data_IF_952686283424
#
_entry.id   IF_952686283424
#
_cell.length_a   1.000
_cell.length_b   1.000
_cell.length_c   1.000
_cell.angle_alpha   90.00
_cell.angle_beta   90.00
_cell.angle_gamma   90.00
#
_symmetry.space_group_name_H-M   'P 1'
#
loop_
_entity.id
_entity.type
_entity.pdbx_description
1 polymer ?
#
# COMPACT_ATOMS: atom_id res chain seq x y z
N UNK A 1 -13.78 -22.46 -11.31
CA UNK A 1 -12.93 -22.86 -12.78
C UNK A 1 -12.52 -22.06 -12.74
N UNK A 2 -10.84 -23.01 -12.84
CA UNK A 2 -9.42 -22.70 -12.72
C UNK A 2 -9.07 -22.07 -14.35
N UNK A 3 -8.96 -20.85 -14.62
CA UNK A 3 -8.27 -20.21 -15.64
C UNK A 3 -6.73 -21.20 -15.69
N UNK A 4 -6.80 -21.79 -17.34
CA UNK A 4 -5.93 -22.43 -17.79
C UNK A 4 -4.45 -21.61 -18.74
N UNK A 5 -3.22 -22.30 -18.05
CA UNK A 5 -2.32 -21.48 -19.02
C UNK A 5 -2.54 -20.82 -20.26
N UNK A 6 -1.79 -19.79 -20.40
CA UNK A 6 -2.01 -19.11 -21.77
C UNK A 6 -0.94 -19.89 -22.65
N UNK A 7 -1.66 -20.12 -23.88
CA UNK A 7 -0.32 -20.67 -24.84
C UNK A 7 -0.11 -19.82 -25.58
N UNK A 8 1.26 -20.04 -26.66
CA UNK A 8 1.58 -18.50 -27.54
C UNK A 8 1.60 -19.54 -29.04
N UNK A 9 1.79 -18.65 -29.65
CA UNK A 9 1.75 -19.54 -31.29
C UNK A 9 3.00 -20.52 -31.45
N UNK A 10 3.43 -21.20 -31.32
CA UNK A 10 4.72 -22.05 -31.27
C UNK A 10 4.70 -22.90 -30.04
N UNK A 11 3.90 -22.92 -29.03
CA UNK A 11 3.96 -23.46 -27.88
C UNK A 11 3.74 -25.44 -28.28
N UNK A 12 4.58 -25.85 -27.63
CA UNK A 12 4.36 -27.92 -27.82
C UNK A 12 2.27 -28.06 -27.90
N UNK A 13 2.04 -28.97 -28.67
CA UNK A 13 0.79 -29.47 -28.52
C UNK A 13 0.65 -31.10 -28.80
N UNK A 14 0.34 -31.65 -28.16
CA UNK A 14 0.34 -33.26 -28.30
C UNK A 14 -0.53 -33.52 -30.38
N UNK A 15 0.11 -32.99 -30.92
CA UNK A 15 0.00 -33.19 -32.05
C UNK A 15 -1.77 -33.36 -32.35
N UNK A 16 -2.14 -31.80 -32.45
CA UNK A 16 -3.56 -31.32 -32.97
C UNK A 16 -4.08 -31.45 -31.67
N UNK A 17 -3.71 -31.58 -30.04
CA UNK A 17 -4.49 -32.00 -28.85
C UNK A 17 -3.90 -31.21 -28.27
N UNK A 18 -4.28 -30.81 -27.03
CA UNK A 18 -3.55 -30.37 -25.69
C UNK A 18 -2.51 -29.65 -25.23
N UNK A 19 -2.24 -28.26 -25.17
CA UNK A 19 -1.07 -27.69 -24.80
C UNK A 19 -0.50 -28.86 -23.62
N UNK A 20 1.09 -28.66 -24.27
CA UNK A 20 1.44 -29.64 -23.15
C UNK A 20 2.58 -28.84 -22.26
N UNK A 21 3.42 -27.47 -23.06
CA UNK A 21 4.08 -26.48 -22.63
C UNK A 21 3.56 -25.08 -22.60
N UNK A 22 3.12 -24.27 -21.30
CA UNK A 22 2.64 -23.12 -21.47
C UNK A 22 3.26 -22.48 -20.26
N UNK A 23 3.13 -21.32 -20.62
CA UNK A 23 4.30 -20.59 -19.28
C UNK A 23 3.78 -20.28 -18.25
N UNK A 24 4.09 -20.97 -17.56
CA UNK A 24 3.55 -20.74 -16.08
C UNK A 24 3.72 -19.38 -15.18
N UNK A 25 4.32 -18.48 -15.84
CA UNK A 25 4.41 -16.73 -15.44
C UNK A 25 3.44 -15.76 -16.06
N UNK A 26 2.95 -16.37 -16.67
CA UNK A 26 1.98 -15.43 -17.68
C UNK A 26 0.36 -15.18 -17.06
N UNK A 27 0.15 -14.11 -16.42
CA UNK A 27 -1.47 -13.92 -16.24
C UNK A 27 -2.39 -12.61 -17.03
N UNK A 28 -3.24 -13.16 -17.30
CA UNK A 28 -4.37 -12.28 -18.04
C UNK A 28 -5.51 -11.62 -16.44
N UNK A 29 -5.17 -10.55 -17.23
CA UNK A 29 -6.50 -9.29 -16.28
C UNK A 29 -5.96 -9.22 -14.62
N UNK A 30 -5.07 -9.40 -14.38
CA UNK A 30 -4.74 -8.50 -13.69
C UNK A 30 -4.33 -6.76 -13.52
N UNK A 31 -4.42 -5.84 -12.77
CA UNK A 31 -4.59 -4.80 -12.45
C UNK A 31 -2.63 -4.47 -13.20
N UNK A 32 -1.74 -5.38 -12.25
CA UNK A 32 -0.45 -4.70 -12.53
C UNK A 32 0.13 -6.33 -12.86
N UNK A 33 -0.81 -7.23 -13.76
CA UNK A 33 -0.43 -8.59 -14.41
C UNK A 33 0.66 -8.57 -15.76
N UNK A 34 1.86 -9.23 -15.38
CA UNK A 34 3.01 -9.61 -16.38
C UNK A 34 2.49 -9.88 -18.20
N UNK A 35 1.57 -10.13 -18.24
CA UNK A 35 1.11 -10.84 -19.79
C UNK A 35 -0.19 -10.84 -20.33
N UNK A 36 -0.53 -10.17 -21.29
CA UNK A 36 -1.79 -10.21 -21.78
C UNK A 36 -1.88 -10.91 -23.29
N UNK A 37 -2.33 -11.95 -22.89
CA UNK A 37 -2.47 -13.05 -24.40
C UNK A 37 -3.06 -12.72 -25.84
N UNK A 38 -3.92 -11.44 -25.35
CA UNK A 38 -4.62 -10.47 -26.28
C UNK A 38 -4.86 -9.12 -27.15
N UNK A 39 -3.24 -8.93 -26.42
CA UNK A 39 -3.06 -7.42 -26.45
C UNK A 39 -1.94 -7.81 -27.33
N UNK A 40 -2.03 -6.56 -28.33
CA UNK A 40 -1.01 -6.25 -29.51
C UNK A 40 0.40 -6.62 -28.65
N UNK A 41 1.80 -7.67 -29.05
CA UNK A 41 2.92 -7.76 -28.55
C UNK A 41 2.93 -8.17 -27.14
N UNK A 42 1.94 -8.78 -26.54
CA UNK A 42 1.97 -9.14 -24.88
C UNK A 42 2.09 -7.95 -24.14
N UNK A 43 1.69 -6.82 -24.64
CA UNK A 43 1.69 -5.96 -23.71
C UNK A 43 0.67 -5.42 -22.42
N UNK A 44 1.00 -5.40 -21.05
CA UNK A 44 -0.04 -5.03 -19.86
C UNK A 44 -0.33 -4.26 -19.18
N UNK A 45 0.41 -2.78 -20.12
CA UNK A 45 0.37 -2.00 -19.72
C UNK A 45 0.91 -1.09 -20.99
N UNK A 46 0.17 0.07 -21.38
CA UNK A 46 0.90 1.17 -22.38
C UNK A 46 0.55 2.21 -21.12
N UNK A 47 2.10 2.46 -20.49
CA UNK A 47 1.93 3.30 -19.17
C UNK A 47 0.81 5.08 -19.39
N UNK A 48 0.13 5.30 -19.02
CA UNK A 48 -0.80 4.63 -17.84
C UNK A 48 -1.65 4.18 -18.04
N UNK A 49 -2.32 3.22 -19.25
CA UNK A 49 -3.30 2.34 -19.38
C UNK A 49 -3.26 0.51 -19.18
N UNK A 50 -4.13 0.18 -18.36
CA UNK A 50 -3.92 -1.36 -18.53
C UNK A 50 -4.95 -1.56 -19.62
N UNK A 51 -4.73 -2.15 -20.48
CA UNK A 51 -5.60 -2.61 -21.86
C UNK A 51 -6.56 -3.85 -21.30
N UNK A 52 -6.76 -4.15 -20.57
CA UNK A 52 -8.04 -5.43 -19.66
C UNK A 52 -8.68 -4.80 -18.86
N UNK A 53 -8.76 -3.72 -18.24
CA UNK A 53 -9.29 -3.37 -17.40
C UNK A 53 -9.64 -1.95 -17.93
N UNK A 54 -9.06 -1.39 -19.00
CA UNK A 54 -9.09 -0.15 -19.58
C UNK A 54 -8.75 1.14 -18.27
N UNK A 55 -8.46 0.75 -17.47
CA UNK A 55 -7.94 0.88 -16.19
C UNK A 55 -6.76 2.13 -15.93
N UNK A 56 -6.60 3.37 -15.81
CA UNK A 56 -5.33 3.84 -15.76
C UNK A 56 -5.10 3.35 -14.62
N UNK A 57 -3.32 3.33 -14.82
CA UNK A 57 -2.74 3.19 -13.90
C UNK A 57 -1.36 3.86 -13.73
N UNK A 58 -0.43 3.80 -12.18
CA UNK A 58 0.44 3.75 -12.54
C UNK A 58 1.44 3.21 -11.26
N UNK A 59 2.09 1.98 -11.66
CA UNK A 59 2.66 0.94 -10.84
C UNK A 59 4.17 1.24 -10.10
N UNK A 60 4.15 1.71 -9.16
CA UNK A 60 5.45 1.35 -8.15
C UNK A 60 5.85 2.97 -8.36
N UNK A 61 5.35 4.04 -8.38
CA UNK A 61 6.08 5.13 -8.46
C UNK A 61 6.36 5.74 -7.02
N UNK A 62 7.91 5.81 -7.15
CA UNK A 62 9.01 5.46 -6.46
C UNK A 62 9.29 7.06 -5.54
N UNK A 63 9.17 7.48 -4.61
CA UNK A 63 9.36 8.72 -3.99
C UNK A 63 10.32 8.96 -2.99
N UNK A 64 10.48 7.85 -2.22
CA UNK A 64 11.81 7.77 -1.56
C UNK A 64 12.57 5.96 -1.52
N UNK A 65 13.38 6.43 -1.74
CA UNK A 65 14.62 4.71 -1.34
C UNK A 65 15.94 5.54 -1.23
N UNK A 66 15.71 5.37 0.16
CA UNK A 66 18.06 5.23 0.80
C UNK A 66 17.91 3.52 0.59
N UNK A 67 19.48 3.32 0.42
CA UNK A 67 19.89 1.63 0.52
C UNK A 67 20.35 1.48 1.51
N UNK A 68 20.25 0.41 1.93
CA UNK A 68 20.48 -0.20 3.13
C UNK A 68 19.90 -1.98 3.06
N UNK A 69 20.40 -2.10 3.84
CA UNK A 69 19.48 -3.65 4.03
C UNK A 69 17.86 -3.94 4.75
N UNK A 70 17.46 -4.54 3.98
CA UNK A 70 15.84 -4.15 4.12
C UNK A 70 15.55 -2.82 4.37
N UNK A 71 15.39 -2.11 3.22
CA UNK A 71 14.99 -0.79 3.04
C UNK A 71 14.02 -0.49 3.28
N UNK A 72 13.60 0.93 3.91
CA UNK A 72 12.25 1.52 3.81
C UNK A 72 12.02 2.56 2.49
N UNK A 73 11.19 1.49 1.35
CA UNK A 73 11.16 2.34 0.05
C UNK A 73 9.59 2.67 0.02
N UNK A 74 9.65 4.11 0.03
CA UNK A 74 7.63 4.38 0.01
C UNK A 74 7.68 4.72 -1.60
N UNK A 75 6.86 4.26 -2.22
CA UNK A 75 6.20 4.13 -3.52
C UNK A 75 4.84 4.22 -3.17
N UNK A 76 4.02 4.64 -4.53
CA UNK A 76 3.04 4.66 -4.39
C UNK A 76 2.49 4.03 -5.87
N UNK A 77 1.30 3.30 -5.46
CA UNK A 77 0.60 2.73 -6.73
C UNK A 77 -0.72 3.17 -7.04
N UNK A 78 -1.18 3.94 -8.25
CA UNK A 78 -1.81 4.49 -8.51
C UNK A 78 -3.04 3.35 -9.26
N UNK A 79 -4.44 3.06 -9.02
CA UNK A 79 -5.26 2.38 -10.19
C UNK A 79 -6.74 2.66 -10.41
N UNK A 80 -6.80 3.10 -11.08
CA UNK A 80 -8.61 3.55 -11.12
C UNK A 80 -9.73 2.73 -11.71
N UNK A 81 -9.23 1.41 -11.53
CA UNK A 81 -9.84 0.36 -11.37
C UNK A 81 -10.88 0.32 -9.76
N UNK A 82 -11.88 -0.34 -9.97
CA UNK A 82 -12.77 -0.21 -8.79
C UNK A 82 -13.32 -1.53 -8.51
N UNK A 83 -12.27 -2.35 -7.45
CA UNK A 83 -12.58 -3.77 -7.17
C UNK A 83 -13.81 -3.67 -5.99
N UNK A 84 -14.73 -4.86 -6.05
CA UNK A 84 -16.06 -4.95 -5.50
C UNK A 84 -15.50 -5.15 -3.54
N UNK A 85 -14.73 -5.03 -3.20
CA UNK A 85 -14.17 -5.26 -1.89
C UNK A 85 -12.88 -4.30 -1.36
N UNK A 86 -13.07 -3.20 -1.80
CA UNK A 86 -12.00 -2.40 -1.85
C UNK A 86 -11.53 -1.90 -0.10
N UNK A 87 -10.63 -2.37 -0.02
CA UNK A 87 -9.68 -1.47 1.53
C UNK A 87 -10.30 -0.42 1.24
N UNK A 88 -9.75 0.68 2.74
CA UNK A 88 -10.24 1.99 2.92
C UNK A 88 -9.14 2.54 2.28
N UNK A 89 -9.47 4.01 1.93
CA UNK A 89 -8.66 5.09 1.46
C UNK A 89 -6.93 5.19 2.00
N UNK A 90 -5.93 5.26 1.53
CA UNK A 90 -4.87 5.18 2.47
C UNK A 90 -4.67 6.61 2.57
N UNK A 91 -3.40 7.16 3.02
CA UNK A 91 -2.81 8.44 3.12
C UNK A 91 -1.99 8.97 1.97
N UNK A 92 -2.33 8.60 0.56
CA UNK A 92 -2.31 9.03 -0.47
C UNK A 92 -3.54 9.84 -0.95
N UNK A 93 -4.70 9.47 -0.25
CA UNK A 93 -6.17 9.46 -0.73
C UNK A 93 -6.38 8.61 -1.83
N UNK A 94 -7.71 8.50 -2.44
CA UNK A 94 -8.38 7.80 -3.07
C UNK A 94 -7.79 7.63 -4.93
N UNK A 95 -7.88 6.19 -4.75
CA UNK A 95 -6.88 5.42 -5.78
C UNK A 95 -5.59 5.45 -5.96
N UNK A 96 -4.99 6.04 -4.95
CA UNK A 96 -3.57 5.35 -4.61
C UNK A 96 -3.38 4.81 -3.29
N UNK A 97 -2.07 3.80 -3.63
CA UNK A 97 -2.11 2.85 -1.98
C UNK A 97 -0.39 2.67 -2.40
N UNK A 98 -0.09 2.68 -0.86
CA UNK A 98 1.05 2.37 -0.28
C UNK A 98 1.20 1.12 0.20
N UNK A 99 2.93 0.92 -0.04
CA UNK A 99 3.35 0.11 0.88
C UNK A 99 2.90 -0.58 1.89
N UNK A 100 2.58 -0.24 2.82
CA UNK A 100 1.99 -0.51 3.91
C UNK A 100 0.51 -0.41 4.39
N UNK A 101 -0.45 -0.04 3.01
CA UNK A 101 -1.77 -0.10 3.35
C UNK A 101 -2.01 -1.61 2.80
N UNK A 102 -1.11 -2.75 2.63
CA UNK A 102 -1.26 -4.10 2.53
C UNK A 102 -2.46 -4.12 3.98
N UNK A 103 -3.58 -5.04 4.10
CA UNK A 103 -4.64 -5.20 5.04
C UNK A 103 -5.06 -6.64 4.41
N UNK A 104 -5.67 -7.61 5.27
CA UNK A 104 -6.29 -8.64 5.72
C UNK A 104 -7.60 -8.29 5.87
N UNK A 105 -8.72 -8.43 5.22
CA UNK A 105 -9.99 -8.78 5.90
C UNK A 105 -10.48 -10.30 6.37
N UNK A 106 -10.94 -9.95 7.50
CA UNK A 106 -11.13 -11.42 7.89
C UNK A 106 -12.73 -11.79 7.74
N UNK A 107 -13.34 -12.65 7.01
CA UNK A 107 -15.22 -12.83 6.78
C UNK A 107 -15.47 -14.00 7.31
N UNK A 108 -16.22 -14.15 7.74
CA UNK A 108 -17.26 -16.29 7.80
C UNK A 108 -16.94 -16.79 6.79
N UNK A 109 -16.68 -16.48 5.71
CA UNK A 109 -16.46 -17.08 4.01
C UNK A 109 -15.53 -17.21 3.49
N UNK A 110 -14.38 -16.49 4.34
CA UNK A 110 -13.11 -16.38 3.61
C UNK A 110 -12.01 -15.27 3.98
N UNK A 111 -11.14 -15.16 3.43
CA UNK A 111 -10.21 -13.73 3.99
C UNK A 111 -9.98 -13.21 2.24
N UNK A 112 -9.47 -11.87 2.56
CA UNK A 112 -9.52 -10.67 1.59
C UNK A 112 -7.84 -10.17 1.72
N UNK A 113 -7.30 -10.36 1.23
CA UNK A 113 -6.07 -9.84 1.07
C UNK A 113 -5.98 -8.71 0.41
N UNK A 114 -6.11 -7.18 0.46
CA UNK A 114 -5.69 -6.12 -0.01
C UNK A 114 -4.81 -6.04 -0.49
N UNK A 115 -3.92 -5.83 -1.44
CA UNK A 115 -2.22 -5.98 -1.87
C UNK A 115 -1.81 -4.55 -1.48
N UNK A 116 -0.77 -4.09 -2.15
CA UNK A 116 -0.18 -2.38 -1.99
C UNK A 116 -0.27 -1.85 -3.79
N UNK A 117 -1.11 -2.73 -4.79
CA UNK A 117 -1.46 -2.23 -6.25
C UNK A 117 -3.00 -1.58 -5.70
N UNK A 118 -3.71 -2.39 -4.59
CA UNK A 118 -5.05 -2.15 -4.30
C UNK A 118 -6.03 -2.97 -5.09
N UNK A 119 -5.62 -3.88 -5.60
CA UNK A 119 -6.17 -5.35 -5.59
C UNK A 119 -6.66 -6.32 -4.24
N UNK A 120 -8.06 -6.72 -5.03
CA UNK A 120 -8.47 -7.64 -3.93
C UNK A 120 -8.17 -9.35 -4.20
N UNK A 121 -7.61 -9.86 -3.24
CA UNK A 121 -6.96 -11.18 -3.87
C UNK A 121 -7.92 -12.05 -2.60
N UNK A 122 -8.58 -13.14 -2.80
CA UNK A 122 -9.69 -14.21 -1.85
C UNK A 122 -9.01 -15.45 -1.92
N UNK A 123 -9.03 -15.57 -0.59
CA UNK A 123 -8.39 -17.10 -0.14
C UNK A 123 -9.41 -17.79 0.76
N UNK A 124 -9.66 -19.12 0.69
CA UNK A 124 -9.91 -19.93 2.21
C UNK A 124 -9.63 -19.62 3.47
N UNK A 125 -10.58 -19.25 4.31
CA UNK A 125 -10.63 -19.89 5.73
C UNK A 125 -8.95 -20.74 5.99
N UNK A 126 -8.29 -20.09 7.18
CA UNK A 126 -7.20 -20.80 7.49
C UNK A 126 -6.64 -20.93 8.70
N UNK A 127 -7.13 -22.49 9.07
CA UNK A 127 -6.79 -22.81 10.53
C UNK A 127 -5.11 -22.02 11.11
N UNK A 128 -5.23 -22.50 12.64
CA UNK A 128 -3.83 -21.88 12.82
C UNK A 128 -2.61 -23.00 12.27
N UNK A 129 -1.54 -22.49 11.75
CA UNK A 129 -0.29 -22.58 11.16
C UNK A 129 -0.48 -23.61 9.78
N UNK A 130 -1.91 -23.09 9.36
CA UNK A 130 -1.87 -23.44 7.64
C UNK A 130 -1.26 -22.29 7.02
N UNK A 131 -1.08 -23.08 5.96
CA UNK A 131 -0.57 -22.14 4.50
C UNK A 131 -1.18 -22.78 3.14
N UNK A 132 -1.83 -21.36 2.53
CA UNK A 132 -2.06 -21.66 1.28
C UNK A 132 -1.37 -20.63 0.23
N UNK A 133 -1.52 -21.32 -1.38
CA UNK A 133 -0.95 -21.10 -1.78
C UNK A 133 -1.49 -20.59 -3.59
N UNK A 134 -1.92 -19.36 -3.87
CA UNK A 134 -2.45 -19.28 -4.98
C UNK A 134 -1.73 -19.16 -5.97
N UNK A 135 -1.74 -20.22 -6.69
CA UNK A 135 -0.88 -20.32 -8.25
C UNK A 135 -1.04 -19.32 -9.47
N UNK A 136 -2.66 -18.55 -9.13
CA UNK A 136 -2.74 -17.13 -10.06
C UNK A 136 -2.25 -16.23 -9.20
N UNK A 137 -1.97 -16.20 -7.90
CA UNK A 137 -1.14 -14.43 -7.41
C UNK A 137 0.03 -15.21 -7.32
N UNK A 138 0.67 -16.09 -7.22
CA UNK A 138 1.92 -16.28 -6.99
C UNK A 138 2.29 -16.08 -5.55
N UNK A 139 1.38 -16.37 -5.19
CA UNK A 139 1.15 -15.81 -3.67
C UNK A 139 1.12 -16.39 -2.71
N UNK A 140 2.08 -16.57 -1.41
CA UNK A 140 1.65 -18.00 -0.25
C UNK A 140 0.69 -17.14 0.92
N UNK A 141 -0.14 -16.86 1.22
CA UNK A 141 -1.06 -16.74 2.85
C UNK A 141 -0.66 -18.08 3.73
N UNK A 142 -0.52 -17.57 5.00
CA UNK A 142 -0.20 -18.24 5.78
C UNK A 142 -0.59 -17.63 7.12
N UNK A 143 -1.54 -18.66 8.31
CA UNK A 143 -1.48 -18.44 9.78
C UNK A 143 -0.55 -18.71 10.69
N UNK A 144 -0.03 -17.78 11.66
CA UNK A 144 0.84 -18.29 12.63
C UNK A 144 -0.56 -19.30 13.69
N UNK A 145 0.28 -19.53 14.61
CA UNK A 145 0.07 -20.65 15.48
C UNK A 145 0.68 -21.97 15.82
N UNK A 146 1.72 -22.01 15.06
CA UNK A 146 2.92 -23.45 15.49
C UNK A 146 4.25 -22.80 15.27
N UNK A 147 5.26 -23.53 15.94
CA UNK A 147 6.41 -23.01 16.65
C UNK A 147 7.29 -23.07 15.32
N UNK A 148 7.25 -24.67 14.16
CA UNK A 148 7.68 -24.59 13.55
C UNK A 148 6.72 -25.58 12.07
N UNK A 149 6.48 -24.94 11.03
CA UNK A 149 6.65 -25.72 9.74
C UNK A 149 7.18 -27.51 9.53
N UNK A 150 6.30 -28.52 9.11
CA UNK A 150 6.77 -29.50 8.74
C UNK A 150 7.88 -29.10 7.82
N UNK A 151 8.65 -30.06 7.53
CA UNK A 151 9.97 -30.28 6.55
C UNK A 151 9.73 -30.76 4.82
N UNK A 152 8.23 -31.07 4.61
CA UNK A 152 8.24 -30.85 3.15
C UNK A 152 7.72 -30.11 3.15
N UNK A 153 6.78 -29.06 4.27
CA UNK A 153 6.47 -27.30 3.62
C UNK A 153 7.76 -26.89 2.80
N UNK A 154 7.77 -26.11 1.50
CA UNK A 154 8.91 -25.25 0.64
C UNK A 154 8.84 -23.91 1.73
N UNK A 155 8.11 -23.61 2.88
CA UNK A 155 8.38 -22.45 3.58
C UNK A 155 9.05 -22.79 4.76
N UNK A 156 9.18 -23.72 5.22
CA UNK A 156 9.63 -24.10 6.61
C UNK A 156 11.08 -23.59 7.08
N UNK A 157 11.89 -23.60 5.98
CA UNK A 157 12.92 -22.64 6.13
C UNK A 157 13.21 -21.37 6.56
N UNK A 158 12.49 -20.70 5.53
CA UNK A 158 11.81 -19.32 6.47
C UNK A 158 10.59 -19.13 7.00
N UNK A 159 9.94 -20.00 7.26
CA UNK A 159 9.00 -20.14 8.90
C UNK A 159 9.68 -19.78 9.58
N UNK A 160 11.36 -20.53 9.79
CA UNK A 160 11.94 -20.20 10.85
C UNK A 160 12.51 -18.99 11.23
N UNK A 161 12.98 -18.15 9.88
CA UNK A 161 13.31 -17.02 10.46
C UNK A 161 12.38 -15.83 11.31
N UNK A 162 10.81 -16.11 11.34
CA UNK A 162 10.29 -15.55 12.16
C UNK A 162 10.51 -15.56 13.35
N UNK A 163 10.72 -14.26 14.48
CA UNK A 163 9.90 -14.22 15.63
C UNK A 163 9.05 -15.09 16.04
N UNK A 164 9.52 -15.43 17.50
CA UNK A 164 8.38 -17.02 17.86
C UNK A 164 7.17 -16.58 18.31
N UNK A 165 7.17 -15.18 18.73
CA UNK A 165 5.67 -14.47 19.47
C UNK A 165 5.15 -14.28 17.99
N UNK A 166 5.70 -14.00 16.33
CA UNK A 166 4.88 -13.89 15.41
C UNK A 166 4.55 -15.54 14.48
N UNK A 167 5.25 -16.37 15.49
CA UNK A 167 5.09 -18.19 14.96
C UNK A 167 4.35 -18.33 15.78
N UNK A 168 3.83 -17.90 16.96
CA UNK A 168 2.69 -18.97 18.14
C UNK A 168 2.14 -18.13 17.79
N UNK A 169 1.41 -17.18 17.31
CA UNK A 169 0.03 -16.22 17.09
C UNK A 169 -0.97 -16.39 16.08
N UNK A 170 -1.77 -17.39 16.87
CA UNK A 170 -2.99 -17.36 15.85
C UNK A 170 -3.73 -16.22 15.35
N UNK A 171 -3.27 -15.25 15.42
CA UNK A 171 -3.74 -14.29 15.38
C UNK A 171 -2.83 -13.33 14.15
N UNK A 172 -2.07 -13.65 14.11
CA UNK A 172 -0.96 -13.50 12.82
C UNK A 172 -1.81 -13.69 11.55
N UNK A 173 -1.56 -13.23 10.78
CA UNK A 173 -1.08 -13.93 9.16
C UNK A 173 -0.06 -13.24 8.41
N UNK A 174 0.36 -14.14 7.59
CA UNK A 174 1.98 -13.75 6.76
C UNK A 174 1.48 -14.22 5.39
N UNK A 175 1.92 -13.39 4.52
CA UNK A 175 2.31 -13.16 2.93
C UNK A 175 3.66 -13.18 2.86
N UNK A 176 3.17 -14.02 1.52
CA UNK A 176 5.32 -14.02 0.80
C UNK A 176 5.23 -14.17 -0.89
N UNK A 177 5.35 -13.56 -1.58
CA UNK A 177 5.43 -14.47 -2.92
C UNK A 177 6.72 -14.89 -3.35
N UNK A 178 7.53 -15.19 -2.38
CA UNK A 178 8.91 -16.41 -2.73
C UNK A 178 9.39 -16.94 -1.85
N UNK A 179 9.94 -18.60 -1.85
CA UNK A 179 10.46 -19.01 -0.96
C UNK A 179 11.84 -18.25 0.21
N UNK A 180 12.36 -16.74 -0.80
CA UNK A 180 13.42 -16.69 0.32
C UNK A 180 12.70 -15.30 0.89
N UNK A 181 11.07 -15.10 1.23
CA UNK A 181 11.25 -13.95 1.49
C UNK A 181 11.13 -13.03 0.63
N UNK A 182 10.56 -11.83 1.14
CA UNK A 182 10.25 -11.41 2.41
C UNK A 182 8.90 -12.30 3.35
N UNK A 183 8.76 -11.89 4.23
CA UNK A 183 7.74 -12.02 4.82
C UNK A 183 6.66 -11.14 5.59
N UNK A 184 5.82 -10.83 4.74
CA UNK A 184 4.83 -9.35 4.76
C UNK A 184 4.13 -10.06 6.60
N UNK A 185 4.36 -9.31 7.74
CA UNK A 185 3.85 -9.68 8.55
C UNK A 185 2.05 -8.80 8.91
N UNK A 186 1.08 -9.08 9.17
CA UNK A 186 -0.55 -8.80 8.94
C UNK A 186 -0.71 -9.54 10.35
N UNK A 187 -0.36 -8.26 11.43
CA UNK A 187 -1.25 -8.19 12.42
C UNK A 187 -2.19 -7.05 13.00
N UNK A 188 -2.35 -7.43 14.09
CA UNK A 188 -3.47 -6.68 14.87
C UNK A 188 -2.78 -5.02 15.30
N UNK A 189 -2.92 -4.21 14.69
CA UNK A 189 -2.62 -2.84 14.88
C UNK A 189 -3.26 -2.03 16.17
N UNK A 190 -4.17 -2.10 17.30
CA UNK A 190 -4.69 -1.91 18.60
C UNK A 190 -3.91 -2.60 19.30
N UNK A 191 -3.23 -2.11 20.26
CA UNK A 191 -2.70 -2.41 21.49
C UNK A 191 -2.75 -3.70 22.24
N UNK A 192 -1.82 -4.46 22.48
CA UNK A 192 -1.78 -5.53 23.42
C UNK A 192 -2.19 -4.95 24.65
N UNK A 193 -2.92 -6.13 25.23
CA UNK A 193 -3.76 -5.43 26.60
C UNK A 193 -3.15 -5.72 27.50
N UNK A 194 -3.13 -4.94 28.84
CA UNK A 194 -1.83 -5.19 29.62
C UNK A 194 -2.53 -6.16 30.42
N UNK A 195 -1.75 -6.76 31.08
CA UNK A 195 -1.74 -8.10 32.02
C UNK A 195 -3.10 -8.49 32.50
N UNK A 196 -3.73 -7.34 33.40
CA UNK A 196 -5.02 -7.41 33.77
C UNK A 196 -6.21 -6.62 32.69
N UNK A 197 -5.79 -6.04 31.86
CA UNK A 197 -6.84 -5.77 30.42
C UNK A 197 -7.79 -6.64 29.87
N UNK A 198 -9.15 -6.88 29.88
CA UNK A 198 -10.01 -7.53 29.14
C UNK A 198 -9.48 -7.17 27.66
N UNK A 199 -9.17 -8.60 26.86
CA UNK A 199 -8.70 -8.35 25.86
C UNK A 199 -10.08 -7.38 24.92
N UNK A 200 -9.81 -6.34 24.07
CA UNK A 200 -10.73 -5.79 23.10
C UNK A 200 -10.85 -7.13 21.83
N UNK A 201 -12.27 -7.50 21.86
CA UNK A 201 -12.90 -7.63 20.67
C UNK A 201 -12.22 -7.29 19.17
N UNK A 202 -11.33 -8.80 18.75
CA UNK A 202 -10.33 -8.65 17.64
C UNK A 202 -11.46 -7.74 16.17
N UNK A 203 -10.04 -7.16 16.02
CA UNK A 203 -10.85 -6.25 14.47
C UNK A 203 -11.04 -7.77 13.60
N UNK A 204 -12.17 -7.35 12.78
CA UNK A 204 -12.22 -8.09 11.32
C UNK A 204 -11.19 -8.15 10.40
N UNK A 205 -10.27 -7.36 10.80
CA UNK A 205 -9.07 -6.82 9.71
C UNK A 205 -7.65 -7.20 10.13
N UNK A 206 -6.51 -7.68 9.47
CA UNK A 206 -5.45 -6.94 9.80
C UNK A 206 -4.53 -5.86 9.03
N UNK A 207 -3.73 -5.78 9.50
CA UNK A 207 -2.79 -4.90 8.48
C UNK A 207 -1.31 -5.07 8.58
N UNK A 208 -0.84 -4.48 7.45
CA UNK A 208 0.77 -4.64 7.82
C UNK A 208 1.39 -4.19 9.04
N UNK A 209 2.36 -4.61 9.57
CA UNK A 209 2.82 -4.19 11.27
C UNK A 209 4.07 -4.34 10.79
N UNK A 210 4.64 -5.51 9.81
CA UNK A 210 6.10 -5.44 9.52
C UNK A 210 6.78 -6.11 8.38
N UNK A 211 7.99 -6.42 8.09
CA UNK A 211 8.28 -7.29 6.92
C UNK A 211 9.69 -8.18 7.33
N UNK A 212 9.60 -9.32 7.46
CA UNK A 212 11.00 -9.71 7.52
C UNK A 212 11.57 -10.72 6.51
N UNK A 213 12.88 -10.25 6.25
CA UNK A 213 13.52 -10.82 5.21
C UNK A 213 13.94 -12.37 5.49
N UNK A 214 14.68 -13.16 4.85
CA UNK A 214 14.90 -14.34 4.83
C UNK A 214 16.64 -14.05 5.69
N UNK A 215 16.75 -13.20 6.31
CA UNK A 215 18.23 -13.29 6.77
C UNK A 215 17.51 -12.77 8.33
N UNK A 216 16.51 -12.60 8.63
CA UNK A 216 16.03 -12.44 9.87
C UNK A 216 15.58 -10.92 10.33
N UNK A 217 15.96 -9.90 9.28
CA UNK A 217 16.20 -8.78 9.75
C UNK A 217 14.54 -8.07 9.38
N UNK A 218 14.01 -7.10 9.95
CA UNK A 218 13.09 -6.49 10.63
C UNK A 218 12.84 -5.09 9.90
N UNK A 219 12.10 -4.89 8.79
CA UNK A 219 10.88 -3.29 8.70
C UNK A 219 9.78 -3.29 9.53
N UNK A 220 9.99 -2.37 10.75
CA UNK A 220 8.77 -2.08 11.65
C UNK A 220 7.59 -1.01 10.84
N UNK A 221 6.42 -0.88 11.16
CA UNK A 221 5.45 0.02 10.84
C UNK A 221 5.18 0.91 12.09
N UNK A 222 5.08 1.40 12.86
CA UNK A 222 4.30 1.92 13.86
C UNK A 222 3.51 3.12 13.57
N UNK A 223 2.28 2.72 14.17
CA UNK A 223 1.23 2.98 14.29
C UNK A 223 0.70 4.14 15.40
N UNK A 224 -0.28 5.13 14.92
CA UNK A 224 -0.86 6.08 16.52
C UNK A 224 -1.35 5.23 16.96
N UNK A 225 -1.27 4.77 18.36
CA UNK A 225 -2.35 4.42 19.27
C UNK A 225 -3.68 5.44 19.63
N UNK A 226 -3.66 6.51 19.77
CA UNK A 226 -4.45 7.66 20.32
C UNK A 226 -4.76 8.54 19.22
N UNK A 227 -5.91 9.77 19.55
CA UNK A 227 -5.80 11.00 18.99
C UNK A 227 -6.47 10.95 17.52
N UNK A 228 -6.60 11.57 16.50
CA UNK A 228 -7.16 11.92 15.34
C UNK A 228 -6.81 11.30 14.34
N UNK A 229 -5.44 10.72 13.89
CA UNK A 229 -4.85 8.91 13.56
C UNK A 229 -4.51 8.15 13.65
N UNK A 230 -5.20 8.28 14.63
CA UNK A 230 -5.13 6.62 16.17
C UNK A 230 -4.98 5.30 14.40
N UNK A 231 -3.84 4.31 14.39
CA UNK A 231 -3.80 3.13 13.69
C UNK A 231 -3.37 3.54 12.52
N UNK A 232 -2.90 5.18 12.16
CA UNK A 232 -2.61 5.21 10.90
C UNK A 232 -0.56 5.11 11.13
N UNK A 233 0.04 5.02 9.96
CA UNK A 233 1.60 4.46 10.30
C UNK A 233 2.45 6.28 10.41
N UNK A 234 2.63 6.66 11.33
CA UNK A 234 3.35 7.93 11.61
C UNK A 234 4.74 7.65 11.95
N UNK A 235 5.50 5.98 11.64
CA UNK A 235 7.07 5.99 11.80
C UNK A 235 7.43 4.53 11.27
N UNK A 236 8.35 4.79 10.85
CA UNK A 236 8.77 3.18 10.27
C UNK A 236 10.23 3.16 10.70
N UNK A 237 10.61 1.46 11.41
CA UNK A 237 12.30 1.33 11.63
C UNK A 237 12.66 0.66 10.28
N UNK A 238 13.51 0.66 9.42
CA UNK A 238 14.21 -0.59 8.66
C UNK A 238 15.11 -1.20 8.95
N UNK A 239 15.51 -1.91 8.04
CA UNK A 239 16.75 -3.28 8.20
C UNK A 239 18.20 -2.84 8.78
N UNK A 240 18.02 -1.31 8.69
CA UNK A 240 19.65 -0.75 8.88
C UNK A 240 19.08 0.30 10.50
N UNK A 241 18.20 -0.08 11.11
CA UNK A 241 17.85 0.67 11.90
C UNK A 241 17.50 2.04 11.64
N UNK A 242 17.04 2.56 10.94
CA UNK A 242 17.12 4.12 10.50
C UNK A 242 15.17 4.36 10.80
N UNK A 243 15.27 5.19 11.40
CA UNK A 243 13.95 5.50 12.27
C UNK A 243 13.52 6.99 10.92
N UNK A 244 12.14 6.53 10.26
CA UNK A 244 11.68 7.60 9.70
C UNK A 244 9.94 8.10 10.52
N UNK A 245 10.37 9.43 10.30
CA UNK A 245 8.09 9.77 11.14
C UNK A 245 7.41 10.41 10.04
N UNK A 246 6.52 9.62 9.42
CA UNK A 246 5.43 10.14 8.52
C UNK A 246 4.63 11.20 9.30
N UNK A 247 4.60 12.38 8.43
CA UNK A 247 3.77 13.79 9.19
C UNK A 247 2.10 13.70 8.62
N UNK A 248 1.34 13.21 9.39
CA UNK A 248 -0.30 13.23 8.92
C UNK A 248 -1.19 14.68 8.88
N UNK A 249 -1.79 14.73 8.53
CA UNK A 249 -2.98 15.53 8.79
C UNK A 249 -4.41 14.95 8.39
N UNK A 250 -4.98 15.64 9.00
CA UNK A 250 -6.32 15.30 8.97
C UNK A 250 -7.30 16.50 7.75
N UNK A 251 -8.34 16.31 7.31
CA UNK A 251 -8.90 17.15 6.26
C UNK A 251 -9.27 18.57 7.37
N UNK A 252 -9.65 18.12 8.51
CA UNK A 252 -10.10 19.48 9.60
C UNK A 252 -8.90 20.29 9.74
N UNK A 253 -7.77 20.02 10.23
CA UNK A 253 -6.43 20.36 9.87
C UNK A 253 -6.16 21.01 8.32
N UNK A 254 -6.40 20.50 7.32
CA UNK A 254 -6.08 21.15 6.72
C UNK A 254 -7.11 22.77 6.32
N UNK A 255 -8.15 22.16 6.30
CA UNK A 255 -9.19 23.56 6.12
C UNK A 255 -9.23 24.04 7.01
N UNK A 256 -8.55 24.16 8.12
CA UNK A 256 -8.46 25.40 9.09
C UNK A 256 -6.87 26.36 8.81
N UNK A 257 -6.16 25.35 8.51
CA UNK A 257 -4.77 25.73 7.41
C UNK A 257 -4.68 27.07 6.78
N UNK A 258 -5.95 26.36 5.67
CA UNK A 258 -6.41 27.17 4.63
C UNK A 258 -6.94 28.47 4.77
N UNK A 259 -7.62 28.61 5.74
CA UNK A 259 -8.86 29.33 6.62
C UNK A 259 -7.73 30.43 7.12
N UNK A 260 -6.55 29.91 7.78
CA UNK A 260 -5.58 30.86 8.34
C UNK A 260 -5.23 31.74 7.21
N UNK A 261 -4.43 30.90 5.98
CA UNK A 261 -3.54 31.74 4.97
C UNK A 261 -4.27 32.47 4.81
N UNK A 262 -5.97 32.51 4.17
CA UNK A 262 -6.44 33.18 3.55
C UNK A 262 -6.55 34.47 4.45
N UNK A 263 -6.93 34.23 5.86
CA UNK A 263 -7.38 35.54 6.62
C UNK A 263 -6.11 36.06 6.39
N UNK A 264 -4.52 35.46 6.69
CA UNK A 264 -3.32 36.73 6.49
C UNK A 264 -3.10 37.15 5.16
N UNK A 265 -3.79 36.20 4.25
CA UNK A 265 -3.74 37.09 2.84
C UNK A 265 -4.71 38.52 2.59
N UNK A 266 -5.77 38.23 3.44
CA UNK A 266 -6.46 39.23 3.21
C UNK A 266 -6.53 40.51 4.10
N UNK A 267 -5.65 40.40 4.79
CA UNK A 267 -5.12 40.91 5.85
C UNK A 267 -3.67 41.80 5.37
N UNK A 268 -2.96 41.64 4.13
CA UNK A 268 -2.01 42.53 3.54
C UNK A 268 -2.16 43.56 2.63
N UNK A 269 -1.68 44.99 3.10
CA UNK A 269 -1.98 46.14 2.46
C UNK A 269 -1.36 46.04 1.12
N UNK A 270 -1.40 45.63 0.04
CA UNK A 270 -1.30 45.82 -1.45
C UNK A 270 -1.27 45.06 -2.77
N UNK A 271 -2.34 44.74 -3.30
CA UNK A 271 -2.52 44.13 -4.53
C UNK A 271 -3.97 44.11 -4.96
N UNK A 272 -4.02 43.97 -6.46
CA UNK A 272 -5.25 43.71 -7.52
C UNK A 272 -5.96 42.68 -6.52
N UNK A 273 -7.22 42.72 -6.32
CA UNK A 273 -8.08 42.23 -5.68
C UNK A 273 -8.48 40.58 -6.60
N UNK A 274 -8.20 39.85 -6.92
CA UNK A 274 -8.30 39.01 -8.00
C UNK A 274 -9.34 38.16 -7.08
N UNK A 275 -10.43 38.45 -7.44
CA UNK A 275 -11.74 37.78 -8.05
C UNK A 275 -12.25 36.47 -8.24
N UNK A 276 -10.91 35.17 -7.70
CA UNK A 276 -11.17 34.38 -8.40
C UNK A 276 -12.00 33.39 -7.14
N UNK A 277 -12.93 33.24 -7.92
CA UNK A 277 -14.20 32.18 -7.23
C UNK A 277 -13.30 31.23 -6.18
N UNK A 278 -13.98 30.93 -5.46
CA UNK A 278 -12.93 30.20 -4.03
C UNK A 278 -13.67 29.21 -3.59
N UNK A 279 -13.19 27.83 -4.28
CA UNK A 279 -13.70 26.79 -3.90
C UNK A 279 -13.07 26.72 -2.15
N UNK A 280 -14.35 26.45 -1.63
CA UNK A 280 -13.82 26.35 -0.30
C UNK A 280 -13.42 24.71 0.38
N UNK A 281 -12.39 25.07 1.08
CA UNK A 281 -11.87 23.62 1.68
C UNK A 281 -12.66 23.28 2.38
N UNK A 282 -13.06 22.18 2.35
CA UNK A 282 -14.61 21.56 3.66
C UNK A 282 -13.27 21.08 4.80
N UNK A 283 -14.32 21.00 5.73
CA UNK A 283 -13.62 20.28 6.76
C UNK A 283 -13.36 18.92 7.23
N UNK A 284 -14.37 18.26 6.30
CA UNK A 284 -15.09 16.94 6.15
C UNK A 284 -15.03 16.21 4.29
N UNK A 285 -14.85 15.08 4.48
CA UNK A 285 -14.90 14.44 2.77
C UNK A 285 -15.94 13.83 3.00
N UNK A 286 -16.60 13.48 2.01
CA UNK A 286 -17.64 12.35 1.82
C UNK A 286 -17.22 11.15 2.65
N UNK A 287 -18.54 10.53 2.85
CA UNK A 287 -18.30 9.41 3.66
C UNK A 287 -17.92 8.11 2.86
N UNK A 288 -18.19 8.21 1.78
CA UNK A 288 -17.52 7.34 0.72
C UNK A 288 -16.91 7.48 -0.47
N UNK A 289 -16.20 6.70 -0.95
CA UNK A 289 -15.09 7.24 -2.23
C UNK A 289 -15.60 5.93 -3.16
N UNK A 290 -15.55 5.74 -4.65
CA UNK A 290 -15.39 4.47 -5.50
C UNK A 290 -13.90 3.67 -4.80
N UNK A 291 -13.32 4.02 -4.50
CA UNK A 291 -12.26 3.67 -3.95
C UNK A 291 -12.35 3.21 -2.42
N UNK A 292 -13.37 3.05 -1.48
CA UNK A 292 -13.50 2.91 -0.32
C UNK A 292 -13.83 3.31 0.46
N UNK A 293 -14.17 3.79 1.70
CA UNK A 293 -13.74 4.51 3.23
C UNK A 293 -12.87 5.56 2.82
N UNK A 294 -13.30 6.66 3.38
CA UNK A 294 -12.07 7.88 3.68
C UNK A 294 -11.95 8.58 4.67
N UNK A 295 -10.75 8.12 5.42
CA UNK A 295 -10.71 9.10 6.74
C UNK A 295 -10.08 10.58 7.14
N UNK A 296 -9.70 10.81 5.46
CA UNK A 296 -9.15 12.42 5.34
C UNK A 296 -7.62 12.30 6.00
N UNK A 297 -7.52 11.28 6.37
CA UNK A 297 -5.99 11.44 7.01
C UNK A 297 -4.94 11.17 5.67
N UNK A 298 -4.13 12.27 5.56
CA UNK A 298 -3.04 12.19 4.32
C UNK A 298 -1.57 12.22 5.06
N UNK A 299 -0.61 11.81 4.31
CA UNK A 299 0.64 12.08 4.25
C UNK A 299 1.17 13.46 4.03
N UNK A 300 1.45 14.43 4.48
CA UNK A 300 2.50 15.18 4.74
C UNK A 300 3.73 15.28 4.19
N UNK A 301 4.72 14.70 5.24
CA UNK A 301 5.64 15.14 5.14
C UNK A 301 6.79 13.94 5.64
N UNK A 302 7.59 13.22 5.27
CA UNK A 302 8.65 11.74 5.78
C UNK A 302 9.95 12.62 5.79
N UNK A 303 10.14 12.23 7.31
CA UNK A 303 11.46 12.61 8.20
C UNK A 303 12.48 11.65 8.40
N UNK A 304 13.56 11.69 7.88
CA UNK A 304 14.27 10.87 8.20
C UNK A 304 15.22 11.28 9.98
N UNK A 305 14.98 11.00 11.27
CA UNK A 305 14.33 11.31 12.54
C UNK A 305 16.05 10.44 13.10
N UNK A 306 16.18 9.22 12.99
CA UNK A 306 17.46 8.59 13.49
C UNK A 306 18.28 7.63 12.14
N UNK A 307 19.90 7.90 12.06
CA UNK A 307 20.43 7.34 11.32
C UNK A 307 21.62 6.62 12.01
N UNK A 308 21.70 4.99 12.74
CA UNK A 308 22.76 4.78 13.08
C UNK A 308 24.07 4.65 12.65
N UNK A 309 24.33 5.22 11.16
CA UNK A 309 25.34 5.52 10.60
C UNK A 309 25.79 6.64 10.55
N UNK A 310 24.84 7.36 10.89
CA UNK A 310 24.99 9.01 10.91
C UNK A 310 24.31 9.62 11.93
N UNK A 311 24.76 9.17 13.51
CA UNK A 311 24.04 9.75 14.36
C UNK A 311 23.66 11.20 14.52
N UNK A 312 24.88 11.96 13.89
CA UNK A 312 24.86 13.59 14.62
C UNK A 312 24.57 14.04 13.01
N UNK A 313 23.98 13.45 11.99
CA UNK A 313 23.69 14.18 10.68
C UNK A 313 22.28 14.27 10.18
N UNK A 314 21.38 14.60 11.22
CA UNK A 314 19.96 14.67 11.28
C UNK A 314 19.52 15.97 9.67
N UNK A 315 18.49 15.27 8.80
CA UNK A 315 18.33 16.12 7.63
C UNK A 315 17.49 17.43 8.38
N UNK A 316 17.98 18.83 7.95
CA UNK A 316 16.88 19.95 8.55
C UNK A 316 16.18 20.15 7.73
N UNK A 317 15.92 19.13 6.61
CA UNK A 317 14.51 18.98 5.84
C UNK A 317 13.80 17.74 5.50
N UNK A 318 12.44 17.77 5.14
CA UNK A 318 12.02 16.36 4.95
C UNK A 318 12.22 16.06 3.83
N UNK A 319 12.36 14.39 3.49
CA UNK A 319 13.08 13.52 2.85
C UNK A 319 12.02 13.65 1.86
N UNK A 320 10.86 14.00 1.32
CA UNK A 320 9.69 14.25 0.68
C UNK A 320 8.36 15.32 1.25
N UNK A 321 7.59 15.99 0.44
CA UNK A 321 6.43 16.05 0.85
C UNK A 321 5.42 15.90 0.05
N UNK A 322 4.25 16.22 0.52
CA UNK A 322 3.15 15.81 -0.55
C UNK A 322 1.97 17.25 0.00
N UNK A 323 1.27 17.35 -1.11
CA UNK A 323 0.20 18.18 -1.37
C UNK A 323 -0.99 17.99 -1.67
N UNK A 324 -1.96 18.17 -1.63
CA UNK A 324 -3.02 17.35 -1.70
C UNK A 324 -4.98 18.67 -1.85
N UNK A 325 -5.84 17.90 -3.00
CA UNK A 325 -7.13 18.94 -3.39
C UNK A 325 -7.64 18.84 -1.95
N UNK A 326 -8.82 20.28 -2.00
CA UNK A 326 -9.94 20.29 -1.64
C UNK A 326 -10.95 19.33 -1.28
N UNK A 327 -10.87 18.22 -2.25
CA UNK A 327 -11.19 16.56 -1.89
C UNK A 327 -10.56 15.74 -1.66
N UNK A 328 -8.92 16.17 -0.98
CA UNK A 328 -8.06 14.96 -0.51
C UNK A 328 -7.56 14.08 -1.35
N UNK A 329 -7.46 14.59 -2.96
CA UNK A 329 -6.56 13.46 -3.52
C UNK A 329 -5.28 14.37 -3.52
N UNK A 330 -4.18 13.55 -4.16
CA UNK A 330 -2.99 13.95 -3.79
C UNK A 330 -2.56 14.78 -5.29
N UNK A 331 -2.28 15.80 -4.61
CA UNK A 331 -1.94 16.99 -5.91
C UNK A 331 -0.09 17.22 -6.77
N UNK A 332 0.72 17.08 -5.50
CA UNK A 332 2.24 16.84 -6.24
C UNK A 332 2.69 16.17 -4.95
N UNK A 333 3.66 16.17 -5.40
CA UNK A 333 4.78 15.66 -4.76
C UNK A 333 5.87 16.19 -5.06
N UNK A 334 7.07 16.83 -3.74
CA UNK A 334 7.75 17.48 -3.83
C UNK A 334 9.19 16.61 -2.88
N UNK A 335 10.77 16.54 -4.01
CA UNK A 335 11.72 16.28 -3.18
C UNK A 335 12.14 17.34 -2.36
N UNK A 336 13.39 16.33 -1.59
CA UNK A 336 14.15 17.14 -0.27
C UNK A 336 14.18 18.58 -0.64
N UNK A 337 14.90 18.84 -2.12
CA UNK A 337 15.54 20.19 -2.06
C UNK A 337 13.83 20.93 -2.26
N UNK A 338 12.72 20.24 -2.18
CA UNK A 338 11.65 21.27 -2.41
C UNK A 338 11.11 21.56 -3.61
N UNK A 339 11.46 20.52 -4.70
CA UNK A 339 11.63 20.97 -6.22
C UNK A 339 9.77 20.37 -6.26
N UNK A 340 9.18 20.54 -7.06
CA UNK A 340 7.89 19.71 -7.45
C UNK A 340 8.56 18.70 -8.23
N UNK A 341 8.28 17.63 -8.33
CA UNK A 341 8.93 16.31 -8.89
C UNK A 341 7.82 15.56 -9.59
N UNK A 342 6.55 15.29 -8.81
CA UNK A 342 5.35 14.81 -9.37
C UNK A 342 3.99 16.01 -9.57
N UNK A 343 3.25 15.83 -10.59
CA UNK A 343 1.91 16.70 -10.24
C UNK A 343 0.79 15.74 -11.20
N UNK A 344 -0.40 15.94 -10.17
CA UNK A 344 -1.88 15.48 -10.62
C UNK A 344 -2.98 15.82 -11.03
N UNK A 345 -3.90 15.53 -12.08
CA UNK A 345 -5.03 16.86 -11.75
C UNK A 345 -6.21 15.44 -11.78
N UNK A 346 -7.32 15.22 -11.16
CA UNK A 346 -8.73 14.58 -11.24
C UNK A 346 -9.61 15.22 -12.27
N UNK A 347 -10.24 14.55 -11.96
CA UNK A 347 -11.89 14.36 -12.78
C UNK A 347 -12.76 15.42 -11.50
N UNK A 348 -13.53 16.27 -12.06
CA UNK A 348 -14.47 17.19 -11.14
C UNK A 348 -15.52 16.50 -10.34
N UNK A 349 -16.00 15.46 -10.98
CA UNK A 349 -17.52 14.51 -10.47
C UNK A 349 -16.99 13.60 -10.18
N UNK A 350 -15.96 12.64 -10.55
CA UNK A 350 -15.72 11.27 -9.99
C UNK A 350 -13.83 11.76 -9.45
N UNK A 351 -14.45 12.14 -7.73
CA UNK A 351 -13.42 12.09 -6.95
C UNK A 351 -12.27 10.74 -6.94
N UNK A 352 -11.01 10.91 -6.96
CA UNK A 352 -10.17 9.87 -7.15
C UNK A 352 -10.00 9.79 -8.47
N UNK A 353 -10.19 9.79 -9.39
CA UNK A 353 -9.98 9.27 -10.98
C UNK A 353 -9.68 10.85 -11.27
N UNK A 354 -7.98 10.32 -11.73
CA UNK A 354 -6.89 10.84 -12.07
C UNK A 354 -6.78 10.96 -14.02
N UNK A 355 -6.87 12.55 -14.22
CA UNK A 355 -7.08 12.39 -15.91
C UNK A 355 -5.75 12.86 -16.33
N UNK A 356 -4.73 13.69 -15.49
CA UNK A 356 -3.51 13.65 -16.21
C UNK A 356 -2.56 13.50 -15.17
N UNK A 357 -1.33 13.43 -15.38
CA UNK A 357 -0.25 13.51 -14.56
C UNK A 357 1.18 13.94 -15.12
N UNK A 358 1.98 14.27 -14.63
CA UNK A 358 3.79 15.13 -14.96
C UNK A 358 4.52 14.48 -14.45
N UNK A 359 5.90 14.60 -14.89
CA UNK A 359 7.21 14.28 -14.64
C UNK A 359 7.80 15.53 -14.51
N UNK A 360 8.46 16.19 -13.39
CA UNK A 360 9.24 17.59 -13.44
C UNK A 360 10.73 16.63 -13.52
N UNK A 361 10.88 16.22 -14.38
CA UNK A 361 12.62 15.66 -14.51
C UNK A 361 12.90 15.54 -16.21
#
# INVERSE_FOLDING_TARGET
>A
MGGKPAARQGDMTRKGLDIVQGSAGVLIGAPTGVACSVCPGGITYANPVNPLLGAKVLPGETDLALPGPLPFILSRAYSSYRTRTPAPVGVFGPGWKAPFDIRLQIRDEGLILNDSGGRSIHFEPLFPGEISYSRSESLWLARGGVAAQHSSQPLSALWQVLPEDVRLSPHVYLATNSLQGPWWILGWPERVPEADEVPPELPAYRVLTGVVDGFGRTLTFHRAAEGDVAGAVTGVTDGAGRCFHLVLTTQAQRAEAFRKQRATSLSSPAGPRSASSSSAFPDTLPAGTEYGADNGIRLEAVWLTHDPAYPDEQPTAPLARYTYTAGGELRAVYDRSGTQVRGFTYDAEHAGRMVAHHYAG
#
